data_IF_769980126711
#
_entry.id   IF_769980126711
#
_cell.length_a   1.000
_cell.length_b   1.000
_cell.length_c   1.000
_cell.angle_alpha   90.00
_cell.angle_beta   90.00
_cell.angle_gamma   90.00
#
_symmetry.space_group_name_H-M   'P 1'
#
loop_
_entity.id
_entity.type
_entity.pdbx_description
1 polymer ?
#
# COMPACT_ATOMS: atom_id res chain seq x y z
N UNK A 1 -1.34 11.91 -0.23
CA UNK A 1 -2.61 11.71 0.43
C UNK A 1 -3.29 10.62 -0.62
N UNK A 2 -3.60 9.45 -0.22
CA UNK A 2 -4.08 8.15 -1.67
C UNK A 2 -5.71 9.36 -1.31
N UNK A 3 -6.52 9.10 -2.44
CA UNK A 3 -7.73 9.53 -2.58
C UNK A 3 -8.68 7.94 -2.77
N UNK A 4 -8.98 7.82 -1.73
CA UNK A 4 -9.87 6.80 -1.73
C UNK A 4 -11.95 7.22 -1.91
N UNK A 5 -12.34 5.93 -2.76
CA UNK A 5 -13.75 5.85 -3.15
C UNK A 5 -14.26 5.62 -1.76
N UNK A 6 -15.84 6.07 -1.56
CA UNK A 6 -16.12 5.37 -0.11
C UNK A 6 -17.64 4.28 -0.48
N UNK A 7 -17.27 3.40 -1.91
CA UNK A 7 -17.35 2.84 -1.70
C UNK A 7 -19.90 2.40 -2.25
N UNK A 8 -19.90 3.61 -2.82
CA UNK A 8 -21.36 3.98 -3.37
C UNK A 8 -20.69 3.97 -5.33
N UNK A 9 -21.85 3.43 -5.54
CA UNK A 9 -21.57 3.64 -7.51
C UNK A 9 -21.83 5.12 -7.90
N UNK A 10 -22.37 6.05 -7.24
CA UNK A 10 -22.29 7.22 -7.68
C UNK A 10 -21.30 7.95 -7.42
N UNK A 11 -20.51 7.53 -6.21
CA UNK A 11 -19.15 8.61 -5.94
C UNK A 11 -17.98 7.83 -7.10
N UNK A 12 -18.15 6.56 -7.27
CA UNK A 12 -17.49 5.61 -7.97
C UNK A 12 -17.12 6.09 -9.78
N UNK A 13 -18.72 6.29 -9.90
CA UNK A 13 -18.77 7.06 -11.39
C UNK A 13 -18.14 8.26 -11.41
N UNK A 14 -18.15 8.85 -10.57
CA UNK A 14 -17.59 10.49 -9.94
C UNK A 14 -16.20 9.91 -10.36
N UNK A 15 -15.83 9.30 -9.53
CA UNK A 15 -13.93 8.86 -9.60
C UNK A 15 -13.60 8.29 -10.69
N UNK A 16 -14.40 7.59 -11.69
CA UNK A 16 -13.97 7.22 -12.61
C UNK A 16 -13.74 8.04 -14.38
N UNK A 17 -14.73 9.20 -13.95
CA UNK A 17 -14.84 10.04 -14.89
C UNK A 17 -13.66 11.03 -14.75
N UNK A 18 -13.14 11.29 -13.63
CA UNK A 18 -11.75 11.55 -13.06
C UNK A 18 -10.79 11.21 -13.44
N UNK A 19 -10.96 9.98 -13.15
CA UNK A 19 -9.52 9.20 -13.80
C UNK A 19 -9.54 8.86 -14.92
N UNK A 20 -10.10 8.61 -15.90
CA UNK A 20 -10.38 8.56 -17.25
C UNK A 20 -9.74 10.27 -17.81
N UNK A 21 -9.64 11.48 -18.01
CA UNK A 21 -9.25 12.38 -18.09
C UNK A 21 -10.62 13.10 -18.75
N UNK A 22 -11.90 12.80 -18.14
CA UNK A 22 -12.84 14.01 -18.15
C UNK A 22 -12.91 14.69 -17.24
N UNK A 23 -12.63 16.15 -17.55
CA UNK A 23 -12.07 16.78 -16.45
C UNK A 23 -13.50 17.34 -15.58
N UNK A 24 -13.76 16.40 -14.46
CA UNK A 24 -14.78 17.06 -13.66
C UNK A 24 -15.32 18.16 -13.55
N UNK A 25 -16.59 19.00 -13.85
CA UNK A 25 -16.86 20.34 -13.68
C UNK A 25 -16.42 20.47 -11.91
N UNK A 26 -16.40 22.41 -11.81
CA UNK A 26 -16.38 22.54 -10.28
C UNK A 26 -16.78 21.92 -9.34
N UNK A 27 -18.31 21.73 -9.71
CA UNK A 27 -19.60 21.22 -8.92
C UNK A 27 -19.10 19.76 -8.50
N UNK A 28 -18.37 18.75 -9.32
CA UNK A 28 -18.30 17.77 -9.54
C UNK A 28 -17.88 17.23 -8.12
N UNK A 29 -16.55 18.13 -8.76
CA UNK A 29 -14.84 18.36 -7.65
C UNK A 29 -15.54 18.48 -6.01
N UNK A 30 -16.23 19.45 -6.29
CA UNK A 30 -16.82 20.23 -4.43
C UNK A 30 -17.70 19.22 -4.34
N UNK A 31 -18.36 17.66 -5.11
CA UNK A 31 -19.24 16.94 -4.18
C UNK A 31 -18.48 15.63 -3.75
N UNK A 32 -17.25 15.58 -4.01
CA UNK A 32 -16.48 14.60 -3.71
C UNK A 32 -16.11 14.66 -2.29
N UNK A 33 -17.23 14.60 -1.19
CA UNK A 33 -16.17 14.37 0.10
C UNK A 33 -15.15 13.39 -0.19
N UNK A 34 -13.55 13.50 -0.04
CA UNK A 34 -12.90 12.09 0.10
C UNK A 34 -12.86 11.77 1.33
N UNK A 35 -13.97 10.78 1.62
CA UNK A 35 -13.99 10.45 2.50
C UNK A 35 -13.22 8.84 2.89
N UNK A 36 -12.14 9.05 3.57
CA UNK A 36 -11.49 8.32 4.16
C UNK A 36 -11.81 6.81 4.15
N UNK A 37 -11.49 5.81 3.86
CA UNK A 37 -12.31 4.53 4.11
C UNK A 37 -12.25 4.28 5.63
N UNK A 38 -11.30 4.44 6.15
CA UNK A 38 -10.92 4.37 7.53
C UNK A 38 -11.58 5.04 8.35
N UNK A 39 -12.96 5.19 7.91
CA UNK A 39 -13.98 5.74 8.84
C UNK A 39 -13.41 5.69 10.35
N UNK A 40 -13.26 4.55 10.68
CA UNK A 40 -12.99 4.45 12.00
C UNK A 40 -11.77 4.49 13.05
N UNK A 41 -10.89 4.56 11.65
CA UNK A 41 -9.71 4.82 11.76
C UNK A 41 -9.11 6.15 12.92
N UNK A 42 -9.09 6.48 13.93
CA UNK A 42 -8.57 7.99 14.35
C UNK A 42 -7.03 8.11 14.44
N UNK A 43 -6.81 9.63 14.22
CA UNK A 43 -5.22 9.98 14.45
C UNK A 43 -4.60 9.69 15.90
N UNK A 44 -3.90 8.78 15.59
CA UNK A 44 -2.85 8.55 16.70
C UNK A 44 -3.10 6.52 16.86
N UNK A 45 -4.15 6.08 16.23
CA UNK A 45 -4.25 4.91 16.11
C UNK A 45 -3.85 4.41 14.85
N UNK A 46 -2.64 3.17 15.75
CA UNK A 46 -1.81 2.37 14.45
C UNK A 46 -3.01 1.52 13.39
N UNK A 47 -2.76 2.19 11.60
CA UNK A 47 -3.26 1.33 10.83
C UNK A 47 -3.19 -0.06 11.11
N UNK A 48 -3.81 -0.95 10.17
CA UNK A 48 -3.84 -2.79 10.27
C UNK A 48 -4.10 -2.99 9.06
N UNK A 49 -3.23 -3.80 8.72
CA UNK A 49 -3.78 -4.35 7.28
C UNK A 49 -4.74 -4.66 7.02
N UNK A 50 -6.06 -5.42 7.88
CA UNK A 50 -7.09 -6.14 7.52
C UNK A 50 -8.14 -4.97 7.90
N UNK A 51 -7.99 -3.78 7.94
CA UNK A 51 -8.50 -2.72 7.62
C UNK A 51 -8.75 -2.01 6.31
N UNK A 52 -7.56 -2.43 5.58
CA UNK A 52 -7.41 -2.56 3.91
C UNK A 52 -8.12 -3.81 3.58
N UNK A 53 -7.93 -5.04 4.08
CA UNK A 53 -8.61 -6.36 3.35
C UNK A 53 -10.43 -6.00 3.23
N UNK A 54 -10.61 -5.05 4.75
CA UNK A 54 -12.25 -5.01 4.68
C UNK A 54 -13.04 -3.94 3.89
N UNK A 55 -12.35 -3.19 3.64
CA UNK A 55 -12.46 -1.85 2.21
C UNK A 55 -12.68 -3.07 1.30
N UNK A 56 -11.46 -3.47 0.74
CA UNK A 56 -11.58 -4.12 -0.51
C UNK A 56 -12.41 -4.88 -0.81
N UNK A 57 -13.29 -5.62 0.24
CA UNK A 57 -14.09 -6.64 0.68
C UNK A 57 -15.63 -5.73 0.03
N UNK A 58 -15.57 -4.98 0.74
CA UNK A 58 -17.07 -3.69 0.68
C UNK A 58 -16.97 -3.36 -0.30
N UNK A 59 -16.21 -2.92 -1.29
CA UNK A 59 -16.20 -2.43 -2.49
C UNK A 59 -15.80 -3.59 -3.99
N UNK A 60 -15.76 -4.80 -3.36
CA UNK A 60 -15.50 -5.78 -4.55
C UNK A 60 -16.44 -5.80 -5.71
N UNK A 61 -17.61 -5.80 -5.62
CA UNK A 61 -18.57 -5.74 -6.33
C UNK A 61 -18.79 -4.95 -7.54
N UNK A 62 -18.46 -3.66 -7.41
CA UNK A 62 -17.94 -2.27 -8.33
C UNK A 62 -16.69 -2.64 -8.77
N UNK A 63 -15.48 -2.84 -7.58
CA UNK A 63 -14.49 -2.21 -7.85
C UNK A 63 -13.75 -3.59 -7.56
N UNK A 64 -13.46 -4.50 -8.45
CA UNK A 64 -12.81 -5.99 -8.10
C UNK A 64 -11.40 -6.20 -8.10
N UNK A 65 -10.91 -5.42 -8.54
CA UNK A 65 -9.29 -5.13 -8.90
C UNK A 65 -9.17 -4.04 -10.25
N UNK A 66 -7.40 -3.85 -9.79
CA UNK A 66 -6.98 -2.27 -10.29
C UNK A 66 -6.47 -3.36 -12.05
N UNK A 67 -5.71 -4.95 -12.06
CA UNK A 67 -5.29 -5.37 -13.08
C UNK A 67 -6.33 -7.07 -12.73
N UNK A 68 -5.45 -7.79 -13.97
CA UNK A 68 -5.76 -9.19 -13.80
C UNK A 68 -3.84 -9.76 -14.22
N UNK A 69 -3.23 -10.45 -12.95
CA UNK A 69 -2.47 -11.15 -13.23
C UNK A 69 -2.36 -12.04 -14.42
N UNK A 70 -1.02 -11.97 -15.52
CA UNK A 70 -1.06 -12.46 -16.47
C UNK A 70 -1.02 -14.06 -15.95
N UNK A 71 -0.49 -14.75 -15.57
CA UNK A 71 -0.37 -15.56 -15.56
C UNK A 71 -1.38 -16.61 -14.14
N UNK A 72 -1.52 -16.21 -13.44
CA UNK A 72 -2.49 -16.41 -12.41
C UNK A 72 -3.93 -16.39 -12.36
N UNK A 73 -4.51 -15.47 -13.14
CA UNK A 73 -5.62 -14.52 -13.03
C UNK A 73 -5.79 -14.08 -12.38
N UNK A 74 -5.57 -14.34 -11.00
CA UNK A 74 -5.61 -13.51 -9.78
C UNK A 74 -6.29 -12.02 -9.99
N UNK A 75 -7.08 -11.78 -9.89
CA UNK A 75 -7.88 -10.01 -9.76
C UNK A 75 -6.72 -9.22 -8.17
N UNK A 76 -5.65 -8.77 -9.07
CA UNK A 76 -4.80 -7.43 -8.82
C UNK A 76 -5.23 -6.51 -7.74
N UNK A 77 -4.71 -6.07 -6.72
CA UNK A 77 -4.64 -4.30 -6.56
C UNK A 77 -3.60 -4.10 -6.31
N UNK A 78 -3.37 -2.61 -6.37
CA UNK A 78 -1.86 -1.54 -6.48
C UNK A 78 -2.47 -0.75 -5.41
N UNK A 79 -0.92 -0.85 -4.02
CA UNK A 79 -1.30 0.27 -3.21
C UNK A 79 0.13 1.72 -4.06
N UNK A 80 -0.45 2.69 -3.24
CA UNK A 80 0.53 3.80 -3.74
C UNK A 80 0.26 4.56 -2.83
N UNK A 81 2.10 4.71 -1.74
CA UNK A 81 1.95 5.95 -1.18
C UNK A 81 1.45 5.54 0.55
N UNK A 82 1.54 4.75 0.54
CA UNK A 82 1.12 3.77 2.44
C UNK A 82 1.67 4.90 3.29
N UNK A 83 2.47 5.54 3.19
CA UNK A 83 3.46 6.24 4.31
C UNK A 83 2.74 6.52 5.34
N UNK A 84 1.48 7.17 5.22
CA UNK A 84 0.73 7.85 6.55
C UNK A 84 0.15 6.64 6.77
N UNK A 85 0.25 5.63 6.65
CA UNK A 85 -0.74 4.35 7.44
C UNK A 85 0.45 3.03 7.42
N UNK A 86 1.47 3.26 7.45
CA UNK A 86 2.82 2.66 7.87
C UNK A 86 3.22 3.50 8.93
N UNK A 87 3.11 4.56 8.74
CA UNK A 87 3.90 5.56 9.91
C UNK A 87 3.00 5.82 10.90
N UNK A 88 1.65 5.33 10.65
CA UNK A 88 1.01 5.57 12.12
C UNK A 88 0.81 4.40 12.69
N UNK A 89 1.46 3.07 12.76
CA UNK A 89 2.41 2.02 13.99
C UNK A 89 3.51 2.42 14.40
N UNK A 90 3.91 3.53 14.10
CA UNK A 90 5.45 3.69 14.56
C UNK A 90 5.12 4.52 15.78
N UNK A 91 6.52 4.30 16.28
CA UNK A 91 6.81 4.92 18.04
C UNK A 91 6.69 6.40 17.97
N UNK A 92 7.38 6.85 16.52
CA UNK A 92 6.82 8.46 16.47
C UNK A 92 5.80 9.08 15.94
N UNK A 93 5.05 8.12 15.37
CA UNK A 93 3.50 9.07 15.42
C UNK A 93 2.69 8.70 17.10
N UNK A 94 3.11 7.85 18.07
CA UNK A 94 2.49 7.68 18.23
C UNK A 94 3.02 8.97 20.11
N UNK A 95 4.14 9.42 19.86
CA UNK A 95 4.67 10.35 20.13
C UNK A 95 4.39 11.73 19.80
N UNK A 96 3.90 11.73 18.62
CA UNK A 96 3.02 13.29 17.75
C UNK A 96 3.90 13.47 17.27
N UNK A 97 5.12 12.93 16.42
CA UNK A 97 6.21 13.65 15.79
C UNK A 97 5.35 13.58 14.61
N UNK A 98 5.80 14.45 13.13
CA UNK A 98 5.27 14.29 12.26
C UNK A 98 6.57 13.98 11.06
N UNK A 99 6.17 13.60 9.90
CA UNK A 99 6.59 13.63 8.35
C UNK A 99 7.39 15.10 8.60
N UNK A 100 6.85 16.59 8.93
CA UNK A 100 7.99 17.15 8.83
C UNK A 100 9.16 17.98 9.77
N UNK A 101 9.18 17.04 10.78
CA UNK A 101 9.66 17.39 11.72
C UNK A 101 10.78 16.43 11.67
N UNK A 102 10.90 15.09 10.87
CA UNK A 102 12.19 14.37 9.83
C UNK A 102 12.74 14.94 9.05
N UNK A 103 11.50 15.47 8.05
CA UNK A 103 11.93 15.67 6.71
C UNK A 103 12.14 17.18 6.13
N UNK A 104 11.93 17.74 7.24
CA UNK A 104 11.85 19.52 7.06
C UNK A 104 12.34 20.13 8.59
N UNK A 105 13.37 19.50 9.22
CA UNK A 105 13.98 19.75 10.91
C UNK A 105 13.90 21.51 9.96
N UNK A 106 14.23 22.08 11.52
CA UNK A 106 14.86 23.21 12.07
C UNK A 106 16.45 23.60 11.95
N UNK A 107 16.89 23.99 10.85
CA UNK A 107 18.35 24.73 10.74
C UNK A 107 17.96 26.01 11.47
N UNK A 108 19.78 26.69 11.46
CA UNK A 108 19.91 27.89 11.88
C UNK A 108 21.04 28.48 10.72
N UNK A 109 20.40 29.50 10.64
CA UNK A 109 21.28 30.22 9.38
C UNK A 109 21.49 31.50 9.92
N UNK A 110 22.74 31.77 10.28
CA UNK A 110 23.00 32.86 11.30
C UNK A 110 22.31 33.14 12.42
N UNK A 111 21.55 34.03 13.13
CA UNK A 111 20.91 34.43 13.78
C UNK A 111 19.51 33.86 13.86
N UNK A 112 18.97 33.59 12.54
CA UNK A 112 17.59 32.86 12.30
C UNK A 112 17.35 31.49 12.44
N UNK A 113 16.57 30.85 12.92
CA UNK A 113 16.00 29.66 12.87
C UNK A 113 14.59 29.56 11.96
N UNK A 114 15.21 28.31 10.89
CA UNK A 114 14.29 28.24 10.28
C UNK A 114 13.97 27.16 9.53
N UNK A 115 12.99 26.48 9.05
CA UNK A 115 12.73 24.87 8.49
C UNK A 115 13.32 24.81 7.24
N UNK A 116 13.59 23.66 7.05
CA UNK A 116 14.73 23.36 5.76
C UNK A 116 13.54 22.46 5.05
N UNK A 117 13.28 23.44 3.82
CA UNK A 117 12.59 23.26 3.14
C UNK A 117 12.87 22.21 1.38
N UNK A 118 13.95 22.03 1.82
CA UNK A 118 14.53 20.81 0.62
C UNK A 118 14.16 18.98 1.55
N UNK A 119 13.28 18.91 1.14
CA UNK A 119 12.30 17.61 1.36
C UNK A 119 13.68 16.05 1.02
N UNK A 120 14.80 16.05 1.72
CA UNK A 120 15.55 15.29 1.55
C UNK A 120 15.18 14.04 2.47
N UNK A 121 15.87 12.85 2.71
CA UNK A 121 15.87 12.21 3.52
C UNK A 121 16.95 12.43 4.80
N UNK A 122 16.24 12.09 5.92
CA UNK A 122 16.48 12.78 7.41
C UNK A 122 18.14 11.99 7.43
N UNK A 123 18.60 11.06 7.01
CA UNK A 123 20.00 10.47 7.40
C UNK A 123 21.01 11.19 6.67
N UNK A 124 20.88 12.13 5.46
CA UNK A 124 21.77 13.34 5.00
C UNK A 124 21.90 14.19 6.02
N UNK A 125 21.05 14.25 7.30
CA UNK A 125 21.62 15.29 8.17
C UNK A 125 20.95 15.33 9.63
N UNK A 126 21.31 13.69 10.14
CA UNK A 126 20.84 13.38 11.39
C UNK A 126 21.02 14.33 12.52
N UNK A 127 21.88 15.01 12.66
CA UNK A 127 22.22 16.28 13.44
C UNK A 127 20.85 17.61 13.65
N UNK A 128 20.16 17.67 12.30
CA UNK A 128 19.47 18.72 12.12
C UNK A 128 17.98 17.70 12.69
N UNK A 129 17.75 15.89 11.82
CA UNK A 129 16.36 15.75 12.06
C UNK A 129 16.56 14.93 13.09
N UNK A 130 17.47 14.15 13.91
CA UNK A 130 17.02 13.53 14.77
C UNK A 130 17.33 13.39 16.14
N UNK A 131 18.91 14.53 16.09
CA UNK A 131 19.25 15.04 17.42
C UNK A 131 18.61 15.98 18.32
N UNK A 132 17.43 16.70 17.65
CA UNK A 132 17.03 17.66 18.09
C UNK A 132 15.74 17.08 19.05
N UNK A 133 15.59 15.49 19.27
CA UNK A 133 15.00 14.86 20.37
C UNK A 133 15.87 14.10 21.06
N UNK A 134 16.75 13.38 19.84
CA UNK A 134 17.54 11.99 20.55
C UNK A 134 19.02 12.68 20.75
N UNK A 135 19.35 13.52 22.05
CA UNK A 135 20.36 14.36 21.91
C UNK A 135 21.57 13.95 22.61
N UNK A 136 21.40 12.30 23.19
CA UNK A 136 21.84 12.21 24.26
C UNK A 136 22.70 10.78 23.32
N UNK A 137 22.33 10.37 22.19
CA UNK A 137 22.75 9.58 21.34
C UNK A 137 23.61 10.41 20.16
N UNK A 138 24.66 9.26 19.79
CA UNK A 138 25.58 9.87 18.58
C UNK A 138 25.09 9.30 17.48
N UNK A 139 25.99 10.15 16.73
CA UNK A 139 25.26 10.36 15.08
C UNK A 139 25.22 8.99 14.79
N UNK A 140 26.20 7.88 15.05
CA UNK A 140 27.09 6.56 14.59
C UNK A 140 25.85 5.67 15.24
N UNK A 141 25.32 5.89 16.41
CA UNK A 141 24.61 5.35 17.08
C UNK A 141 23.33 5.13 16.44
N UNK A 142 22.64 6.13 15.98
CA UNK A 142 21.56 6.65 15.25
C UNK A 142 21.22 6.22 13.73
N UNK A 143 22.83 6.06 13.69
CA UNK A 143 22.23 5.60 12.03
C UNK A 143 22.93 4.12 11.51
N UNK A 144 23.25 3.89 13.03
CA UNK A 144 23.41 2.47 12.92
C UNK A 144 22.02 1.46 13.29
N UNK A 145 21.42 1.94 14.10
CA UNK A 145 19.89 1.51 14.13
C UNK A 145 18.92 1.50 13.44
N UNK A 146 18.92 2.45 12.62
CA UNK A 146 18.25 2.81 10.89
C UNK A 146 18.70 1.73 10.47
N UNK A 147 19.83 1.54 9.83
CA UNK A 147 20.27 0.55 9.22
C UNK A 147 20.43 -0.79 9.75
N UNK A 148 19.76 -1.13 10.51
CA UNK A 148 19.97 -2.32 11.42
C UNK A 148 18.00 -2.87 11.10
N UNK A 149 17.49 -1.51 11.02
CA UNK A 149 15.46 -1.89 11.21
C UNK A 149 15.61 -1.95 9.16
N UNK A 150 16.12 -1.31 8.83
CA UNK A 150 16.22 -1.56 7.25
C UNK A 150 16.67 -2.60 6.45
N UNK A 151 17.94 -3.22 7.09
CA UNK A 151 18.45 -4.68 7.12
C UNK A 151 17.26 -5.71 7.19
N UNK A 152 16.72 -5.57 8.32
CA UNK A 152 15.91 -6.53 8.54
C UNK A 152 14.55 -6.96 7.65
N UNK A 153 13.81 -5.20 7.73
CA UNK A 153 12.72 -4.99 6.78
C UNK A 153 12.99 -5.47 5.29
N UNK A 154 14.62 -5.32 5.22
CA UNK A 154 14.71 -5.70 3.83
C UNK A 154 14.59 -7.46 3.40
N UNK A 155 15.02 -7.96 4.59
CA UNK A 155 15.13 -9.62 4.66
C UNK A 155 13.98 -10.41 4.46
N UNK A 156 13.36 -9.44 5.46
CA UNK A 156 11.92 -9.97 5.51
C UNK A 156 10.72 -10.08 4.63
N UNK A 157 11.01 -9.00 3.34
CA UNK A 157 10.57 -8.32 2.48
C UNK A 157 10.68 -9.38 1.88
N UNK A 158 12.12 -9.93 1.25
CA UNK A 158 12.64 -10.62 0.19
C UNK A 158 12.38 -12.27 0.14
N UNK A 159 12.33 -12.54 1.62
CA UNK A 159 11.41 -13.84 1.77
C UNK A 159 10.19 -13.59 1.53
N UNK A 160 9.07 -12.98 1.72
CA UNK A 160 7.89 -12.67 1.13
C UNK A 160 7.95 -13.13 -0.26
N UNK A 161 8.62 -12.05 -0.81
CA UNK A 161 8.47 -12.09 -1.97
C UNK A 161 9.05 -13.00 -3.09
N UNK A 162 10.24 -13.84 -2.62
CA UNK A 162 10.96 -15.21 -2.88
C UNK A 162 8.95 -16.59 -2.68
N UNK A 163 8.54 -16.32 -1.14
CA UNK A 163 7.33 -16.90 -1.65
C UNK A 163 6.19 -16.96 -2.36
N UNK A 164 5.63 -15.24 -2.89
CA UNK A 164 4.97 -15.04 -3.69
C UNK A 164 5.01 -15.89 -4.62
N UNK A 165 7.03 -15.34 -5.45
CA UNK A 165 7.17 -16.46 -6.75
C UNK A 165 6.97 -17.76 -6.53
N UNK A 166 7.29 -18.89 -5.67
CA UNK A 166 6.54 -19.74 -5.41
C UNK A 166 5.13 -20.59 -5.43
N UNK A 167 4.62 -19.37 -4.97
CA UNK A 167 3.30 -19.33 -4.88
C UNK A 167 2.73 -18.74 -6.47
N UNK A 168 2.80 -18.18 -6.65
CA UNK A 168 2.67 -17.98 -8.53
C UNK A 168 2.84 -18.60 -9.73
N UNK A 169 4.03 -19.33 -8.99
CA UNK A 169 4.93 -20.37 -9.90
C UNK A 169 3.88 -22.10 -9.64
N UNK A 170 3.44 -22.82 -8.68
CA UNK A 170 2.30 -23.34 -8.25
C UNK A 170 0.94 -23.01 -8.67
N UNK A 171 0.43 -22.11 -8.86
CA UNK A 171 -0.46 -21.34 -9.18
C UNK A 171 -0.44 -21.71 -10.51
N UNK A 172 -0.26 -21.38 -11.68
CA UNK A 172 0.44 -21.45 -13.10
C UNK A 172 0.59 -22.96 -13.19
N UNK A 173 1.32 -23.68 -12.28
CA UNK A 173 1.34 -25.46 -13.11
C UNK A 173 0.04 -25.90 -12.55
N UNK A 174 -0.92 -25.58 -11.56
CA UNK A 174 -2.19 -26.39 -11.51
C UNK A 174 -3.35 -25.56 -12.46
N UNK A 175 -2.94 -24.25 -12.75
CA UNK A 175 -4.17 -23.97 -13.79
C UNK A 175 -3.61 -24.80 -14.86
N UNK A 176 -2.60 -25.09 -15.62
CA UNK A 176 -2.09 -25.91 -16.93
C UNK A 176 -2.39 -27.61 -16.21
N UNK A 177 -2.72 -27.82 -15.52
CA UNK A 177 -3.06 -29.26 -14.92
C UNK A 177 -4.16 -29.42 -14.97
N UNK A 178 -5.20 -28.19 -14.29
CA UNK A 178 -6.28 -28.30 -14.35
C UNK A 178 -7.14 -27.95 -16.01
N UNK A 179 -6.54 -27.32 -16.60
CA UNK A 179 -6.85 -26.93 -18.08
C UNK A 179 -6.80 -28.22 -18.94
N UNK A 180 -5.98 -29.20 -18.57
CA UNK A 180 -5.90 -30.46 -19.64
C UNK A 180 -7.40 -31.61 -18.98
N UNK A 181 -7.84 -31.19 -17.96
CA UNK A 181 -9.13 -32.20 -17.16
C UNK A 181 -10.06 -31.33 -18.53
N UNK A 182 -11.17 -32.75 -18.79
CA UNK A 182 -12.31 -31.68 -19.51
C UNK A 182 -13.70 -31.13 -18.50
N UNK A 183 -13.30 -31.14 -17.74
CA UNK A 183 -14.43 -30.66 -16.42
C UNK A 183 -13.93 -28.78 -16.69
N UNK A 184 -12.97 -28.98 -16.47
CA UNK A 184 -12.51 -27.24 -17.07
C UNK A 184 -12.36 -27.05 -18.37
N UNK A 185 -12.76 -27.16 -19.16
CA UNK A 185 -12.45 -26.76 -20.24
C UNK A 185 -13.90 -27.11 -20.85
N UNK A 186 -13.57 -25.97 -22.42
CA UNK A 186 -15.33 -25.85 -23.29
C UNK A 186 -14.97 -25.98 -24.53
N UNK A 187 -15.24 -26.57 -25.34
CA UNK A 187 -15.02 -26.44 -26.56
C UNK A 187 -13.85 -27.41 -27.00
N UNK A 188 -12.96 -28.16 -25.68
CA UNK A 188 -12.29 -28.75 -25.78
C UNK A 188 -11.02 -28.02 -25.62
N UNK A 189 -11.03 -26.93 -25.01
CA UNK A 189 -9.91 -25.52 -24.56
C UNK A 189 -10.19 -25.32 -23.40
N UNK A 190 -9.38 -25.03 -22.17
CA UNK A 190 -8.80 -24.22 -20.91
C UNK A 190 -10.21 -23.73 -20.92
N UNK A 191 -11.46 -23.79 -20.13
CA UNK A 191 -11.68 -22.59 -19.65
C UNK A 191 -11.42 -21.76 -17.96
N UNK A 192 -10.97 -20.48 -18.54
CA UNK A 192 -10.36 -19.65 -17.69
C UNK A 192 -11.27 -19.16 -16.35
N UNK A 193 -12.44 -19.24 -16.69
CA UNK A 193 -13.62 -19.15 -15.65
C UNK A 193 -13.91 -19.91 -14.66
N UNK A 194 -13.98 -21.58 -15.13
CA UNK A 194 -13.95 -23.03 -14.03
C UNK A 194 -12.94 -23.15 -13.87
N UNK A 195 -11.77 -22.66 -14.23
CA UNK A 195 -10.61 -22.86 -13.12
C UNK A 195 -10.10 -22.08 -12.43
N UNK A 196 -10.55 -20.76 -12.86
CA UNK A 196 -10.54 -19.58 -11.75
C UNK A 196 -11.57 -19.85 -10.52
N UNK A 197 -12.34 -20.28 -10.75
CA UNK A 197 -13.65 -20.34 -9.65
C UNK A 197 -13.47 -21.87 -8.62
N UNK A 198 -12.63 -22.92 -9.38
CA UNK A 198 -12.10 -24.16 -8.37
C UNK A 198 -10.78 -23.35 -7.61
N UNK A 199 -9.81 -22.28 -7.94
CA UNK A 199 -8.62 -21.96 -7.57
C UNK A 199 -9.10 -20.40 -6.62
N UNK A 200 -9.89 -20.54 -6.93
CA UNK A 200 -10.63 -18.61 -6.18
C UNK A 200 -9.78 -18.53 -4.99
N UNK A 201 -10.18 -19.30 -3.39
CA UNK A 201 -9.27 -19.28 -2.40
C UNK A 201 -7.46 -19.09 -2.61
N UNK A 202 -7.21 -19.85 -3.69
CA UNK A 202 -5.75 -19.47 -4.00
C UNK A 202 -5.25 -18.16 -4.70
N UNK A 203 -5.87 -17.77 -5.44
CA UNK A 203 -6.11 -16.36 -5.98
C UNK A 203 -6.03 -15.81 -5.21
N UNK A 204 -6.61 -15.61 -4.28
CA UNK A 204 -7.36 -14.40 -3.17
C UNK A 204 -6.10 -14.57 -2.15
N UNK A 205 -5.74 -15.59 -1.83
CA UNK A 205 -4.55 -15.93 -1.12
C UNK A 205 -3.37 -15.26 -1.67
N UNK A 206 -3.03 -14.92 -3.25
CA UNK A 206 -2.06 -14.46 -4.27
C UNK A 206 -1.99 -12.79 -3.62
N UNK A 207 -3.89 -12.51 -4.64
CA UNK A 207 -4.14 -10.94 -4.05
C UNK A 207 -3.37 -10.45 -2.94
N UNK A 208 -3.98 -11.18 -2.01
CA UNK A 208 -3.55 -10.77 -0.53
C UNK A 208 -2.18 -10.38 0.04
N UNK A 209 -1.26 -11.83 -0.19
CA UNK A 209 0.54 -12.08 -0.15
C UNK A 209 0.91 -10.86 -1.04
N UNK A 210 0.48 -10.60 -2.00
CA UNK A 210 1.01 -9.08 -3.22
C UNK A 210 0.80 -7.88 -1.87
N UNK A 211 -0.39 -8.15 -1.78
CA UNK A 211 -1.02 -6.38 -0.87
C UNK A 211 0.22 -6.26 -0.13
N UNK A 212 0.14 -7.56 0.71
CA UNK A 212 1.12 -6.85 1.95
C UNK A 212 2.66 -6.91 1.95
N UNK A 213 3.14 -7.58 0.09
CA UNK A 213 4.43 -6.82 -0.07
C UNK A 213 4.58 -5.64 -0.63
N UNK A 214 3.52 -5.19 -1.02
CA UNK A 214 3.53 -3.74 -1.74
C UNK A 214 3.42 -2.82 -0.65
N UNK A 215 2.97 -3.07 0.96
CA UNK A 215 2.31 -2.20 1.48
C UNK A 215 3.49 -1.75 2.40
#
# INVERSE_FOLDING_TARGET
>A
TQKWWDGTQKTYDEFDSWRNGNEPTEIEVAGIELVFPWAEWKKGQPFRIEMFDDYYEKVRDIFPSDWVHKETKAPMLKIQHPETELFSGGVHAANGVSCADCHMPYIRKGAFKMTQHNVTSPLQDINAACKACHARQSEEFLKQQIFDIQKSVAFDLRSAEYAIVSLITDIKTLRSKLGELPAYQTDGKPDDAKISKALVNVLELHRKSSVRADF
#
